data_IF_134036562134
#
_entry.id   IF_134036562134
#
_cell.length_a   1.000
_cell.length_b   1.000
_cell.length_c   1.000
_cell.angle_alpha   90.00
_cell.angle_beta   90.00
_cell.angle_gamma   90.00
#
_symmetry.space_group_name_H-M   'P 1'
#
loop_
_entity.id
_entity.type
_entity.pdbx_description
1 polymer ?
#
# COMPACT_ATOMS: atom_id res chain seq x y z
N UNK A 1 24.27 4.08 10.66
CA UNK A 1 23.17 3.61 11.26
C UNK A 1 21.96 4.20 11.06
N UNK A 2 21.09 4.04 9.96
CA UNK A 2 20.25 4.53 9.13
C UNK A 2 18.83 4.49 10.38
N UNK A 3 18.43 5.44 10.98
CA UNK A 3 17.11 5.53 12.10
C UNK A 3 15.90 5.65 11.34
N UNK A 4 15.39 4.56 11.24
CA UNK A 4 13.76 3.84 10.78
C UNK A 4 12.90 4.98 11.36
N UNK A 5 12.06 5.56 10.45
CA UNK A 5 11.35 6.21 10.92
C UNK A 5 9.70 5.97 10.74
N UNK A 6 8.82 5.77 11.51
CA UNK A 6 7.43 5.36 10.61
C UNK A 6 6.98 7.27 10.20
N UNK A 7 6.71 6.70 9.00
CA UNK A 7 5.85 8.34 8.44
C UNK A 7 4.12 8.10 8.46
N UNK A 8 3.29 6.86 9.12
CA UNK A 8 2.30 6.46 9.67
C UNK A 8 1.59 5.55 9.12
N UNK A 9 0.85 4.58 9.03
CA UNK A 9 0.16 3.99 9.09
C UNK A 9 -0.97 3.52 7.86
N UNK A 10 -1.39 3.07 7.18
CA UNK A 10 -2.51 2.23 6.55
C UNK A 10 -3.67 3.72 6.75
N UNK A 11 -3.87 3.68 7.79
CA UNK A 11 -5.13 4.27 8.25
C UNK A 11 -4.75 5.84 8.19
N UNK A 12 -3.77 6.49 7.70
CA UNK A 12 -3.39 7.42 7.75
C UNK A 12 -3.48 8.04 6.44
N UNK A 13 -3.36 7.03 5.30
CA UNK A 13 -3.01 7.24 3.94
C UNK A 13 -3.37 6.46 2.78
N UNK A 14 -3.86 5.21 3.21
CA UNK A 14 -4.69 4.54 2.17
C UNK A 14 -6.51 4.89 2.42
N UNK A 15 -6.89 4.38 2.23
CA UNK A 15 -8.54 4.16 2.17
C UNK A 15 -9.42 4.95 3.27
N UNK A 16 -8.16 5.10 4.73
CA UNK A 16 -9.05 5.06 6.07
C UNK A 16 -9.47 3.92 6.90
N UNK A 17 -9.01 2.84 6.26
CA UNK A 17 -9.56 1.33 7.21
C UNK A 17 -7.91 1.43 7.76
N UNK A 18 -8.04 0.25 9.15
CA UNK A 18 -7.14 0.35 9.89
C UNK A 18 -5.78 -0.65 9.27
N UNK A 19 -6.17 -1.40 8.19
CA UNK A 19 -5.35 -2.20 7.78
C UNK A 19 -5.57 -2.43 6.18
N UNK A 20 -4.55 -2.98 5.61
CA UNK A 20 -4.36 -2.86 3.66
C UNK A 20 -5.36 -4.18 3.91
N UNK A 21 -5.56 -5.10 4.66
CA UNK A 21 -6.31 -6.31 4.06
C UNK A 21 -7.94 -6.02 4.06
N UNK A 22 -8.14 -4.86 5.21
CA UNK A 22 -9.28 -4.83 5.74
C UNK A 22 -9.68 -3.82 4.48
N UNK A 23 -8.67 -3.01 3.93
CA UNK A 23 -9.36 -2.11 2.84
C UNK A 23 -9.32 -2.63 1.24
N UNK A 24 -8.98 -4.00 1.26
CA UNK A 24 -8.77 -4.58 0.22
C UNK A 24 -10.31 -5.43 0.13
N UNK A 25 -10.13 -6.14 1.36
CA UNK A 25 -12.12 -6.82 1.74
C UNK A 25 -13.17 -6.08 1.75
N UNK A 26 -13.09 -4.68 2.11
CA UNK A 26 -14.10 -3.46 2.15
C UNK A 26 -14.25 -3.34 0.25
N UNK A 27 -12.99 -2.81 -0.13
CA UNK A 27 -13.17 -2.81 -1.66
C UNK A 27 -14.20 -3.69 -2.42
N UNK A 28 -14.06 -4.72 -2.12
CA UNK A 28 -14.14 -5.97 -2.93
C UNK A 28 -15.82 -5.95 -1.99
N UNK A 29 -16.12 -5.99 -1.18
CA UNK A 29 -17.47 -5.98 -0.66
C UNK A 29 -17.97 -7.17 -0.11
N UNK A 30 -19.67 -7.59 -1.05
CA UNK A 30 -20.07 -8.95 -0.97
C UNK A 30 -19.17 -10.30 -1.62
N UNK A 31 -18.67 -9.44 -2.74
CA UNK A 31 -17.85 -10.11 -3.59
C UNK A 31 -16.44 -10.85 -3.51
N UNK A 32 -15.99 -10.76 -1.92
CA UNK A 32 -14.57 -10.27 -1.64
C UNK A 32 -14.57 -12.23 -1.13
N UNK A 33 -15.68 -13.04 -1.58
CA UNK A 33 -15.03 -14.59 -1.29
C UNK A 33 -15.14 -14.88 -2.63
N UNK A 34 -15.39 -14.08 -4.23
CA UNK A 34 -15.06 -14.70 -5.46
C UNK A 34 -13.78 -14.23 -5.64
N UNK A 35 -12.70 -14.07 -5.15
CA UNK A 35 -11.37 -13.56 -5.15
C UNK A 35 -10.96 -14.62 -4.10
N UNK A 36 -9.20 -14.60 -4.34
CA UNK A 36 -8.51 -15.06 -3.98
C UNK A 36 -8.10 -13.90 -2.70
N UNK A 37 -8.56 -13.24 -2.01
CA UNK A 37 -8.19 -12.31 -0.82
C UNK A 37 -6.84 -12.05 -0.82
N UNK A 38 -5.99 -13.71 -0.31
CA UNK A 38 -4.28 -13.57 0.64
C UNK A 38 -3.87 -13.06 -0.74
N UNK A 39 -3.85 -13.73 -1.94
CA UNK A 39 -2.62 -13.47 -2.78
C UNK A 39 -3.08 -12.41 -3.47
N UNK A 40 -4.21 -11.45 -3.35
CA UNK A 40 -4.71 -10.24 -4.03
C UNK A 40 -4.25 -8.92 -2.87
N UNK A 41 -4.20 -9.42 -1.42
CA UNK A 41 -3.53 -8.15 -0.23
C UNK A 41 -2.14 -8.30 -1.10
N UNK A 42 -1.39 -9.47 -1.30
CA UNK A 42 0.05 -9.85 -0.89
C UNK A 42 0.13 -9.00 -2.37
N UNK A 43 -0.29 -8.89 -3.79
CA UNK A 43 0.10 -8.51 -4.66
C UNK A 43 -0.41 -7.13 -5.07
N UNK A 44 -1.36 -6.46 -4.08
CA UNK A 44 -1.34 -5.18 -3.46
C UNK A 44 -0.16 -4.16 -3.13
N UNK A 45 -0.28 -5.52 -1.93
CA UNK A 45 0.96 -4.75 -1.14
C UNK A 45 2.12 -4.93 -1.86
N UNK A 46 2.77 -5.49 -2.43
CA UNK A 46 4.00 -5.67 -3.73
C UNK A 46 3.83 -4.28 -4.44
N UNK A 47 2.92 -4.00 -5.48
CA UNK A 47 2.58 -3.13 -6.17
C UNK A 47 2.54 -2.04 -5.26
N UNK A 48 2.21 -1.90 -4.33
CA UNK A 48 2.24 -0.58 -3.26
C UNK A 48 3.79 -0.30 -2.94
N UNK A 49 4.24 -1.05 -3.02
CA UNK A 49 5.61 -1.38 -2.49
C UNK A 49 6.85 -0.94 -4.14
N UNK A 50 6.14 -1.23 -4.72
CA UNK A 50 7.43 -1.34 -6.36
C UNK A 50 6.66 0.27 -6.62
N UNK A 51 5.54 0.79 -6.04
CA UNK A 51 5.47 2.08 -6.47
C UNK A 51 6.03 3.01 -5.31
N UNK A 52 5.98 2.89 -4.74
CA UNK A 52 6.66 3.52 -3.08
C UNK A 52 8.05 3.95 -3.84
N UNK A 53 8.88 5.34 -3.23
CA UNK A 53 10.27 5.78 -2.87
C UNK A 53 11.45 4.55 -2.93
N UNK A 54 11.88 4.41 -3.28
CA UNK A 54 13.07 2.80 -3.15
C UNK A 54 13.69 3.04 -1.35
N UNK A 55 13.29 4.45 -0.85
CA UNK A 55 13.78 4.66 0.57
C UNK A 55 12.16 4.30 1.43
N UNK A 56 11.24 4.05 1.24
CA UNK A 56 9.75 3.87 1.54
C UNK A 56 9.69 2.09 1.67
N UNK A 57 9.27 1.90 2.83
CA UNK A 57 8.07 0.38 2.43
C UNK A 57 7.08 0.50 3.47
N UNK A 58 5.75 0.00 2.82
CA UNK A 58 4.67 -1.22 3.69
C UNK A 58 5.01 -1.62 4.43
N UNK A 59 5.39 -2.33 5.50
CA UNK A 59 5.72 -3.24 6.37
C UNK A 59 4.19 -3.38 7.62
N UNK A 60 3.56 -4.94 6.86
CA UNK A 60 2.48 -4.91 7.82
C UNK A 60 1.25 -3.92 7.69
N UNK A 61 1.39 -2.89 8.22
CA UNK A 61 0.37 -1.31 8.45
C UNK A 61 0.88 -0.21 7.58
N UNK A 62 2.52 -0.37 8.52
CA UNK A 62 3.19 1.36 8.91
C UNK A 62 3.75 1.28 7.50
N UNK A 63 4.28 2.41 7.31
CA UNK A 63 5.06 2.94 6.31
C UNK A 63 6.37 3.41 6.88
N UNK A 64 7.17 2.96 6.38
CA UNK A 64 8.83 2.87 7.32
C UNK A 64 9.66 3.16 6.23
N UNK A 65 10.47 4.66 6.47
CA UNK A 65 11.83 5.14 5.74
C UNK A 65 12.85 5.65 6.46
N UNK A 66 14.38 6.21 6.04
CA UNK A 66 15.06 6.84 6.42
C UNK A 66 14.85 8.17 7.62
N UNK A 67 14.86 8.36 8.65
CA UNK A 67 14.68 9.77 9.41
C UNK A 67 15.45 10.53 8.82
N UNK A 68 14.83 12.03 8.61
CA UNK A 68 14.90 12.74 7.39
C UNK A 68 16.17 12.98 7.78
N UNK A 69 17.09 13.06 6.78
CA UNK A 69 18.31 13.04 6.33
C UNK A 69 18.69 13.31 4.65
N UNK A 70 19.38 14.52 4.53
CA UNK A 70 19.56 15.13 3.04
C UNK A 70 19.66 13.83 1.75
N UNK A 71 19.51 13.09 1.73
CA UNK A 71 19.25 11.66 0.28
C UNK A 71 18.04 11.29 0.51
N UNK A 72 16.88 12.26 0.37
CA UNK A 72 15.65 11.88 -0.18
C UNK A 72 15.27 11.89 -1.16
N UNK A 73 14.57 10.71 -2.06
CA UNK A 73 13.74 10.34 -3.35
C UNK A 73 12.98 10.57 -3.65
N UNK A 74 12.04 11.28 -2.92
CA UNK A 74 10.78 11.87 -3.17
C UNK A 74 10.27 13.61 -3.26
N UNK A 75 9.68 13.88 -4.31
CA UNK A 75 9.69 15.35 -4.53
C UNK A 75 8.28 15.32 -3.64
N UNK A 76 8.31 15.76 -2.53
CA UNK A 76 7.02 16.20 -1.97
C UNK A 76 7.55 15.85 -0.05
N UNK A 77 6.40 16.21 0.38
CA UNK A 77 6.29 15.33 1.93
C UNK A 77 6.07 13.86 1.68
N UNK A 78 7.23 12.90 2.23
CA UNK A 78 6.84 11.51 2.59
C UNK A 78 4.81 11.17 2.25
N UNK A 79 4.16 11.85 2.75
CA UNK A 79 2.91 11.69 2.99
C UNK A 79 2.21 11.44 1.43
N UNK A 80 2.44 12.43 0.92
CA UNK A 80 1.92 12.45 -0.25
C UNK A 80 2.49 11.95 -1.11
N UNK A 81 3.94 11.30 -1.05
CA UNK A 81 4.46 10.54 -2.17
C UNK A 81 4.14 8.66 -2.18
N UNK A 82 3.71 8.55 -0.96
CA UNK A 82 2.80 7.75 -0.50
C UNK A 82 1.47 7.42 -0.72
N UNK A 83 0.72 8.52 -0.61
CA UNK A 83 -0.79 8.73 -1.01
C UNK A 83 -0.74 8.66 -3.21
N UNK A 84 0.10 9.42 -3.41
CA UNK A 84 0.48 8.85 -4.67
C UNK A 84 1.05 7.82 -5.21
N UNK A 85 1.41 6.98 -4.69
CA UNK A 85 2.19 5.46 -5.06
C UNK A 85 0.95 4.68 -4.51
N UNK A 86 0.08 4.77 -3.82
CA UNK A 86 -0.96 4.03 -3.55
C UNK A 86 -2.45 4.59 -4.57
N UNK A 87 -2.65 5.56 -4.92
CA UNK A 87 -3.24 6.18 -6.34
C UNK A 87 -2.96 5.87 -7.63
N UNK A 88 -1.64 5.24 -7.69
CA UNK A 88 -1.09 4.97 -9.42
C UNK A 88 -1.47 3.44 -9.11
N UNK A 89 -1.49 2.54 -7.96
CA UNK A 89 -1.67 1.22 -7.90
C UNK A 89 -3.11 0.78 -8.70
N UNK A 90 -3.54 0.32 -10.12
CA UNK A 90 -4.64 -0.15 -10.50
C UNK A 90 -5.80 -1.09 -9.87
N UNK A 91 -6.15 -0.87 -9.03
CA UNK A 91 -6.24 -2.05 -7.72
C UNK A 91 -7.38 -2.81 -8.17
N UNK A 92 -8.13 -2.51 -9.47
CA UNK A 92 -8.99 -3.48 -10.21
C UNK A 92 -8.71 -4.62 -11.33
N UNK A 93 -7.69 -3.34 -11.85
CA UNK A 93 -6.87 -4.36 -12.73
C UNK A 93 -6.16 -5.61 -12.65
N UNK A 94 -5.56 -5.11 -11.24
CA UNK A 94 -4.94 -6.45 -10.15
C UNK A 94 -6.27 -7.65 -9.88
N UNK A 95 -7.17 -7.27 -9.49
CA UNK A 95 -8.26 -7.49 -8.49
C UNK A 95 -8.75 -8.97 -9.38
N UNK A 96 -8.48 -8.03 -10.77
CA UNK A 96 -9.05 -9.09 -12.11
C UNK A 96 -8.26 -10.34 -12.11
N UNK A 97 -7.00 -10.39 -11.75
CA UNK A 97 -6.40 -11.53 -11.66
C UNK A 97 -6.50 -12.61 -11.00
N UNK A 98 -7.08 -12.23 -10.00
CA UNK A 98 -7.39 -13.10 -8.52
C UNK A 98 -8.76 -13.19 -8.84
N UNK A 99 -9.72 -13.31 -9.51
CA UNK A 99 -11.06 -13.58 -9.69
C UNK A 99 -11.27 -14.95 -9.61
N UNK A 100 -11.62 -16.22 -9.23
CA UNK A 100 -11.81 -17.35 -8.86
C UNK A 100 -13.09 -17.96 -9.80
N UNK A 101 -13.76 -16.75 -10.49
CA UNK A 101 -15.26 -16.72 -10.80
C UNK A 101 -14.80 -16.50 -12.24
N UNK A 102 -14.01 -16.23 -12.80
CA UNK A 102 -13.39 -15.65 -14.49
C UNK A 102 -13.08 -16.93 -15.19
#
# INVERSE_FOLDING_TARGET
MVTTTSYGTWANHGDGELTLEAGVATSLGEYANDYDLDALTTAYRDAINDALPDSISLAGSDFYGPAYDTDRDFTGEPADAIREAIASVDFWSLAAKYDKTA
#
